data_IF_016138050638
#
_entry.id   IF_016138050638
#
_cell.length_a   1.000
_cell.length_b   1.000
_cell.length_c   1.000
_cell.angle_alpha   90.00
_cell.angle_beta   90.00
_cell.angle_gamma   90.00
#
_symmetry.space_group_name_H-M   'P 1'
#
loop_
_entity.id
_entity.type
_entity.pdbx_description
1 polymer ?
#
# COMPACT_ATOMS: atom_id res chain seq x y z
N UNK A 1 1.44 35.01 -0.94
CA UNK A 1 1.89 33.84 -1.15
C UNK A 1 2.14 32.92 -0.37
N UNK A 2 1.52 31.92 0.25
CA UNK A 2 1.04 30.53 1.05
C UNK A 2 2.24 30.02 0.80
N UNK A 3 3.64 29.55 1.20
CA UNK A 3 4.69 28.67 0.65
C UNK A 3 3.72 27.39 0.92
N UNK A 4 3.43 26.68 -0.21
CA UNK A 4 3.08 25.14 0.15
C UNK A 4 4.25 24.42 0.85
N UNK A 5 3.92 23.97 2.13
CA UNK A 5 4.92 23.16 3.22
C UNK A 5 5.31 22.32 2.09
N UNK A 6 6.54 21.72 1.07
CA UNK A 6 6.85 20.74 0.14
C UNK A 6 6.98 19.78 1.61
N UNK A 7 6.35 18.51 1.25
CA UNK A 7 6.49 17.45 2.07
C UNK A 7 7.81 17.03 1.99
N UNK A 8 8.70 16.82 3.18
CA UNK A 8 9.85 16.35 3.09
C UNK A 8 10.34 14.65 2.48
N UNK A 9 11.13 14.89 1.54
CA UNK A 9 11.62 13.40 0.94
C UNK A 9 12.25 12.49 2.13
N UNK A 10 11.76 11.50 2.33
CA UNK A 10 12.18 10.29 3.08
C UNK A 10 12.45 9.29 2.21
N UNK A 11 13.35 9.00 1.88
CA UNK A 11 13.77 7.32 0.85
C UNK A 11 13.41 6.32 1.79
N UNK A 12 12.94 6.08 2.91
CA UNK A 12 11.93 5.21 3.60
C UNK A 12 10.55 4.96 3.61
N UNK A 13 10.18 6.40 3.06
CA UNK A 13 8.41 6.32 2.74
C UNK A 13 7.92 6.52 1.94
N UNK A 14 8.23 8.45 1.35
CA UNK A 14 7.72 8.73 0.29
C UNK A 14 8.53 10.06 -0.01
N UNK A 15 8.90 10.26 -1.63
CA UNK A 15 9.63 10.67 -2.18
C UNK A 15 9.03 11.38 -3.09
N UNK A 16 9.42 12.79 -3.23
CA UNK A 16 8.76 13.81 -4.33
C UNK A 16 9.30 13.05 -5.59
N UNK A 17 8.50 13.90 -6.91
CA UNK A 17 8.79 13.78 -8.49
C UNK A 17 10.42 14.43 -9.07
N UNK A 18 10.46 15.17 -7.73
CA UNK A 18 11.41 16.10 -8.21
C UNK A 18 12.55 15.07 -7.59
N UNK A 19 12.45 14.70 -6.38
CA UNK A 19 13.82 13.46 -5.84
C UNK A 19 14.08 12.81 -6.60
N UNK A 20 12.65 11.97 -7.20
CA UNK A 20 13.20 10.64 -8.20
C UNK A 20 14.08 11.20 -9.64
N UNK A 21 13.77 12.21 -10.02
CA UNK A 21 14.20 12.94 -11.35
C UNK A 21 15.89 13.21 -11.03
N UNK A 22 15.90 13.43 -9.38
CA UNK A 22 17.30 14.09 -9.39
C UNK A 22 18.06 12.81 -9.14
N UNK A 23 17.64 11.86 -9.07
CA UNK A 23 18.51 10.18 -8.21
C UNK A 23 18.16 9.41 -9.60
N UNK A 24 17.56 9.52 -10.78
CA UNK A 24 16.79 8.43 -11.99
C UNK A 24 17.92 7.80 -12.32
N UNK A 25 19.29 8.22 -12.22
CA UNK A 25 20.69 7.76 -12.92
C UNK A 25 21.48 6.89 -12.14
N UNK A 26 20.98 7.11 -10.77
CA UNK A 26 21.83 6.86 -9.58
C UNK A 26 21.55 5.14 -10.12
N UNK A 27 23.27 4.39 -9.75
CA UNK A 27 23.27 3.18 -10.21
C UNK A 27 22.32 1.88 -9.34
N UNK A 28 22.26 1.90 -7.83
CA UNK A 28 21.32 1.98 -6.81
C UNK A 28 20.17 1.96 -6.90
N UNK A 29 19.60 3.06 -7.65
CA UNK A 29 18.14 3.17 -7.45
C UNK A 29 17.79 2.00 -8.33
N UNK A 30 16.63 2.04 -7.67
CA UNK A 30 15.35 1.12 -8.77
C UNK A 30 14.00 1.50 -8.44
N UNK A 31 13.08 1.58 -9.58
CA UNK A 31 11.83 1.90 -9.85
C UNK A 31 10.97 0.96 -9.94
N UNK A 32 9.86 1.06 -9.36
CA UNK A 32 8.85 -0.28 -9.64
C UNK A 32 7.97 0.54 -9.64
N UNK A 33 6.44 -0.19 -11.09
CA UNK A 33 5.38 0.21 -11.74
C UNK A 33 4.51 -1.01 -11.03
N UNK A 34 3.97 -0.30 -10.06
CA UNK A 34 2.77 -1.28 -8.88
C UNK A 34 1.46 -1.17 -9.00
N UNK A 35 1.11 -0.33 -10.52
CA UNK A 35 0.04 -0.25 -11.45
C UNK A 35 -0.64 -1.35 -11.09
N UNK A 36 -1.84 -1.26 -10.49
CA UNK A 36 -3.33 -2.13 -10.10
C UNK A 36 -4.42 -1.40 -10.03
N UNK A 37 -5.54 -2.33 -10.71
CA UNK A 37 -6.60 -1.56 -11.25
C UNK A 37 -7.68 -2.46 -10.41
N UNK A 38 -8.63 -1.86 -9.77
CA UNK A 38 -9.98 -3.01 -9.68
C UNK A 38 -10.81 -3.44 -10.73
N UNK A 39 -11.15 -4.36 -10.91
CA UNK A 39 -12.17 -4.66 -12.58
C UNK A 39 -12.81 -3.93 -12.92
N UNK A 40 -13.93 -2.87 -12.03
CA UNK A 40 -14.54 -2.11 -12.37
C UNK A 40 -14.78 -0.94 -13.06
N UNK A 41 -12.95 -0.69 -13.12
CA UNK A 41 -12.02 0.51 -13.72
C UNK A 41 -11.91 0.36 -15.24
N UNK A 42 -12.08 -1.27 -15.50
CA UNK A 42 -11.46 -1.33 -16.91
C UNK A 42 -10.30 -0.61 -17.83
N UNK A 43 -9.36 -0.94 -16.74
CA UNK A 43 -7.97 -0.60 -17.09
C UNK A 43 -6.98 -1.93 -16.83
N UNK A 44 -6.04 -1.55 -17.44
CA UNK A 44 -4.95 -2.78 -18.01
C UNK A 44 -3.78 -2.32 -17.62
N UNK A 45 -3.09 -2.98 -16.25
CA UNK A 45 -1.84 -2.20 -15.56
C UNK A 45 -0.54 -2.56 -16.25
N UNK A 46 -0.44 -3.43 -17.30
CA UNK A 46 0.54 -4.07 -17.89
C UNK A 46 0.68 -3.22 -18.91
N UNK A 47 -0.86 -3.31 -20.14
CA UNK A 47 -0.62 -2.90 -20.80
C UNK A 47 -0.22 -1.32 -21.05
N UNK A 48 -0.54 -0.35 -19.92
CA UNK A 48 -0.26 1.00 -19.83
C UNK A 48 1.06 0.81 -19.57
N UNK A 49 2.06 0.20 -18.27
CA UNK A 49 2.68 0.09 -18.40
C UNK A 49 4.10 0.04 -19.79
N UNK A 50 3.56 -0.58 -20.80
CA UNK A 50 4.21 -1.56 -22.00
C UNK A 50 3.72 -0.28 -22.83
N UNK A 51 3.28 0.86 -22.81
CA UNK A 51 2.78 2.36 -23.34
C UNK A 51 3.29 3.28 -22.53
N UNK A 52 3.88 3.07 -21.60
CA UNK A 52 4.60 4.11 -21.09
C UNK A 52 4.83 3.89 -19.79
N UNK A 53 6.39 4.39 -19.34
CA UNK A 53 6.36 4.33 -17.58
C UNK A 53 7.41 4.99 -17.43
N UNK A 54 7.91 5.20 -16.54
CA UNK A 54 9.02 6.23 -15.47
C UNK A 54 10.25 5.45 -15.72
N UNK A 55 11.27 5.99 -16.72
CA UNK A 55 12.64 5.38 -17.36
C UNK A 55 13.67 4.38 -16.30
N UNK A 56 13.65 3.18 -16.67
CA UNK A 56 14.11 2.05 -16.04
C UNK A 56 13.18 1.56 -15.27
N UNK A 57 11.65 2.03 -14.88
CA UNK A 57 11.30 1.19 -14.25
C UNK A 57 10.48 -0.65 -14.50
N UNK A 58 10.52 -1.11 -13.73
CA UNK A 58 9.90 -2.50 -13.57
C UNK A 58 8.68 -2.56 -13.36
N UNK A 59 8.00 -3.22 -13.96
CA UNK A 59 6.39 -3.56 -13.68
C UNK A 59 6.59 -4.79 -12.60
N UNK A 60 5.99 -4.07 -11.82
CA UNK A 60 5.54 -5.16 -10.09
C UNK A 60 4.00 -5.66 -10.45
N UNK A 61 3.78 -6.79 -10.97
CA UNK A 61 2.66 -7.55 -10.96
C UNK A 61 2.13 -7.94 -9.44
N UNK A 62 1.20 -7.06 -8.93
CA UNK A 62 0.69 -7.86 -7.28
C UNK A 62 0.31 -9.02 -7.26
N UNK A 63 -0.39 -9.65 -8.37
CA UNK A 63 -1.07 -10.75 -8.51
C UNK A 63 -0.32 -11.58 -8.87
N UNK A 64 0.41 -11.54 -9.57
CA UNK A 64 1.21 -12.82 -9.81
C UNK A 64 2.53 -13.26 -9.02
N UNK A 65 2.89 -11.98 -7.34
CA UNK A 65 3.85 -12.09 -6.95
C UNK A 65 3.28 -12.27 -5.38
N UNK A 66 1.89 -12.56 -5.53
CA UNK A 66 1.09 -12.44 -4.42
C UNK A 66 1.08 -13.97 -4.07
N UNK A 67 0.85 -14.53 -2.59
CA UNK A 67 0.83 -15.85 -2.31
C UNK A 67 -0.38 -16.66 -3.10
N UNK A 68 -0.19 -17.62 -4.49
CA UNK A 68 -0.87 -18.00 -5.27
C UNK A 68 -1.59 -19.07 -5.12
N UNK A 69 -0.94 -19.89 -3.33
CA UNK A 69 -1.80 -20.88 -2.59
C UNK A 69 -3.19 -20.53 -1.62
N UNK A 70 -2.86 -19.37 -1.75
CA UNK A 70 -4.56 -18.91 -1.19
C UNK A 70 -5.12 -18.37 -1.61
N UNK A 71 -6.57 -19.08 -1.45
CA UNK A 71 -7.96 -18.62 -1.91
C UNK A 71 -8.35 -17.16 -2.10
N UNK A 72 -7.58 -16.74 -1.03
CA UNK A 72 -7.79 -14.79 -0.43
C UNK A 72 -6.87 -14.04 -2.02
N UNK A 73 -7.43 -12.88 -2.09
CA UNK A 73 -6.60 -12.27 -2.85
C UNK A 73 -5.72 -11.40 -2.37
N UNK A 74 -3.81 -11.11 -2.80
CA UNK A 74 -3.25 -10.36 -2.71
C UNK A 74 -2.49 -10.58 -1.17
N UNK A 75 -2.14 -11.95 -1.13
CA UNK A 75 -2.00 -12.26 0.37
C UNK A 75 -0.19 -12.14 0.12
N UNK A 76 0.13 -11.82 1.41
CA UNK A 76 1.59 -11.49 1.11
C UNK A 76 2.49 -12.93 0.52
N UNK A 77 3.36 -12.81 -0.38
CA UNK A 77 4.13 -14.16 -0.98
C UNK A 77 4.55 -14.52 0.28
N UNK A 78 4.77 -16.35 -0.24
CA UNK A 78 6.14 -16.63 0.82
C UNK A 78 7.51 -16.24 0.40
N UNK A 79 8.50 -16.53 1.60
CA UNK A 79 9.74 -15.75 1.27
C UNK A 79 10.26 -16.14 -0.10
N UNK A 80 10.86 -17.34 -0.32
CA UNK A 80 11.28 -17.66 -1.68
C UNK A 80 10.81 -17.14 -2.98
N UNK A 81 9.10 -17.05 -3.08
CA UNK A 81 8.67 -16.18 -4.26
C UNK A 81 9.23 -15.35 -4.27
N UNK A 82 8.79 -14.01 -3.34
CA UNK A 82 9.43 -12.74 -2.93
C UNK A 82 11.14 -12.83 -3.27
N UNK A 83 12.23 -13.17 -2.81
CA UNK A 83 13.56 -13.40 -3.42
C UNK A 83 13.28 -13.78 -4.87
N UNK A 84 12.69 -14.30 -5.19
CA UNK A 84 13.28 -15.19 -6.74
C UNK A 84 12.53 -14.12 -7.62
N UNK A 85 11.32 -13.52 -7.16
CA UNK A 85 11.14 -12.59 -7.93
C UNK A 85 12.07 -10.96 -7.86
N UNK A 86 11.96 -10.86 -6.70
CA UNK A 86 13.12 -9.25 -6.54
C UNK A 86 14.69 -9.75 -7.55
N UNK A 87 14.66 -10.52 -7.07
CA UNK A 87 16.41 -11.17 -8.16
C UNK A 87 16.10 -11.58 -9.44
N UNK A 88 14.62 -11.46 -9.81
CA UNK A 88 14.53 -11.53 -11.33
C UNK A 88 14.46 -10.09 -12.19
N UNK A 89 14.21 -9.35 -11.07
CA UNK A 89 13.64 -7.87 -11.38
C UNK A 89 14.64 -7.02 -11.53
N UNK A 90 15.96 -7.83 -10.65
CA UNK A 90 17.63 -6.86 -10.39
C UNK A 90 17.36 -6.15 -9.66
N UNK A 91 16.35 -6.37 -8.02
CA UNK A 91 16.45 -5.63 -6.92
C UNK A 91 17.07 -6.59 -6.37
N UNK A 92 17.90 -5.78 -4.80
CA UNK A 92 18.78 -6.16 -4.32
C UNK A 92 19.04 -5.51 -2.62
N UNK A 93 19.79 -6.23 -2.00
CA UNK A 93 19.94 -5.96 -0.70
C UNK A 93 20.59 -3.76 -0.70
N UNK A 94 21.61 -3.54 -1.83
CA UNK A 94 22.21 -2.79 -1.69
C UNK A 94 21.46 -1.23 -2.80
N UNK A 95 19.97 -2.13 -2.95
CA UNK A 95 19.41 -0.91 -4.20
C UNK A 95 18.11 0.01 -3.28
N UNK A 96 18.20 1.17 -3.54
CA UNK A 96 17.18 2.36 -2.72
C UNK A 96 16.11 1.94 -3.88
N UNK A 97 14.66 1.51 -3.32
CA UNK A 97 13.71 1.15 -4.19
C UNK A 97 13.04 2.53 -4.27
N UNK A 98 11.83 2.96 -5.14
CA UNK A 98 11.07 3.66 -5.38
C UNK A 98 9.41 3.24 -6.27
N UNK A 99 8.97 3.36 -5.26
CA UNK A 99 7.39 2.37 -6.35
C UNK A 99 6.31 3.92 -6.32
N UNK A 100 6.10 3.37 -7.56
CA UNK A 100 4.70 4.13 -8.18
C UNK A 100 3.74 3.05 -8.65
N UNK A 101 2.71 3.88 -8.40
CA UNK A 101 1.24 3.45 -9.28
C UNK A 101 0.37 4.54 -10.01
N UNK A 102 -0.39 3.70 -11.20
CA UNK A 102 -0.84 4.98 -12.58
C UNK A 102 -2.21 5.25 -11.85
N UNK A 103 -2.53 5.51 -10.34
CA UNK A 103 -3.60 6.51 -9.51
C UNK A 103 -2.98 7.46 -8.22
N UNK A 104 -1.79 7.89 -8.65
CA UNK A 104 -1.26 8.68 -7.04
C UNK A 104 -0.44 7.64 -6.29
N UNK A 105 -1.66 7.51 -5.26
CA UNK A 105 -0.99 7.01 -3.98
C UNK A 105 -2.19 5.41 -3.98
N UNK A 106 -2.10 4.39 -4.73
CA UNK A 106 -3.10 3.49 -4.34
C UNK A 106 -2.15 1.96 -4.11
N UNK A 107 -1.93 1.38 -4.92
CA UNK A 107 -1.60 -0.18 -4.99
C UNK A 107 0.07 0.45 -4.33
N UNK A 108 0.97 0.94 -5.02
CA UNK A 108 2.18 1.87 -4.22
C UNK A 108 2.21 1.06 -3.36
N UNK A 109 1.65 1.53 -2.05
CA UNK A 109 1.49 1.41 -0.83
C UNK A 109 1.48 0.19 -0.29
N UNK A 110 0.73 -0.73 -1.33
CA UNK A 110 0.97 -2.02 -0.81
C UNK A 110 2.14 -2.77 -0.90
N UNK A 111 3.28 -2.36 -2.18
CA UNK A 111 4.29 -3.03 -2.77
C UNK A 111 5.22 -2.65 -1.52
N UNK A 112 5.38 -1.28 -1.01
CA UNK A 112 5.92 -1.13 0.02
C UNK A 112 5.87 -1.30 1.14
N UNK A 113 4.68 -1.87 1.73
CA UNK A 113 4.58 -2.35 2.70
C UNK A 113 5.05 -3.79 2.29
N UNK A 114 4.99 -4.70 1.08
CA UNK A 114 5.83 -5.90 1.10
C UNK A 114 6.84 -5.96 1.48
N UNK A 115 7.69 -5.08 1.04
CA UNK A 115 9.31 -4.90 1.17
C UNK A 115 9.32 -4.24 2.72
N UNK A 116 8.91 -3.59 3.06
CA UNK A 116 9.02 -3.63 4.79
C UNK A 116 9.14 -4.37 5.77
N UNK A 117 7.50 -5.51 5.27
CA UNK A 117 7.67 -6.94 5.57
C UNK A 117 8.29 -7.83 5.33
N UNK A 118 9.48 -7.74 4.46
CA UNK A 118 10.21 -8.73 4.22
C UNK A 118 11.89 -8.27 4.58
N UNK A 119 11.70 -6.73 5.46
CA UNK A 119 12.90 -6.70 6.07
C UNK A 119 13.69 -5.51 5.31
N UNK A 120 13.07 -5.18 3.83
CA UNK A 120 14.01 -4.17 3.27
C UNK A 120 13.71 -2.99 3.48
N UNK A 121 14.64 -1.96 4.39
CA UNK A 121 13.77 -0.44 5.29
C UNK A 121 14.36 0.17 4.01
N UNK A 122 15.05 0.64 2.43
CA UNK A 122 15.16 1.38 1.92
C UNK A 122 14.19 1.05 0.61
N UNK A 123 12.70 1.50 1.02
CA UNK A 123 11.58 1.55 -0.09
C UNK A 123 10.93 2.97 0.25
N UNK A 124 10.42 3.17 -0.92
CA UNK A 124 9.29 4.55 -0.54
C UNK A 124 8.44 4.53 -1.67
N UNK A 125 7.27 5.01 -1.27
CA UNK A 125 6.28 5.09 -2.78
C UNK A 125 6.70 6.91 -3.12
N UNK A 126 6.80 7.31 -4.38
CA UNK A 126 6.32 7.96 -4.95
C UNK A 126 5.13 8.76 -4.85
N UNK A 127 5.71 10.29 -4.38
CA UNK A 127 4.05 11.20 -4.19
C UNK A 127 3.78 11.72 -5.43
N UNK A 128 2.29 10.91 -5.46
CA UNK A 128 1.59 11.62 -6.42
C UNK A 128 1.73 10.54 -7.86
N UNK A 129 2.47 9.61 -7.80
CA UNK A 129 2.66 8.76 -8.41
C UNK A 129 2.68 8.73 -10.24
N UNK A 130 2.62 8.52 -11.16
CA UNK A 130 2.40 8.56 -12.27
C UNK A 130 1.82 9.48 -13.22
N UNK A 131 0.67 9.42 -12.38
CA UNK A 131 -0.05 11.01 -13.06
C UNK A 131 0.97 12.37 -12.80
N UNK A 132 1.01 12.32 -11.41
CA UNK A 132 1.82 13.51 -11.42
C UNK A 132 3.31 13.78 -12.09
N UNK A 133 3.73 12.59 -12.07
CA UNK A 133 5.23 12.61 -13.24
C UNK A 133 4.89 13.08 -14.47
N UNK A 134 3.86 12.78 -14.82
CA UNK A 134 3.42 12.66 -16.59
C UNK A 134 3.00 14.36 -16.73
N UNK A 135 1.91 14.40 -15.29
CA UNK A 135 1.50 16.20 -15.25
C UNK A 135 3.11 17.43 -15.24
N UNK A 136 3.88 17.01 -14.80
CA UNK A 136 4.95 18.08 -14.85
C UNK A 136 5.75 17.51 -16.07
N UNK A 137 5.33 16.81 -17.22
CA UNK A 137 6.09 16.88 -18.14
C UNK A 137 7.02 16.24 -18.01
N UNK A 138 7.64 15.10 -17.39
CA UNK A 138 8.94 14.14 -17.42
C UNK A 138 8.87 13.32 -18.30
N UNK A 139 10.43 12.72 -18.18
CA UNK A 139 10.50 11.99 -19.37
C UNK A 139 9.61 10.39 -18.82
N UNK A 140 9.51 9.96 -19.99
CA UNK A 140 8.67 8.32 -20.24
C UNK A 140 9.22 8.12 -20.83
N UNK A 141 9.32 6.34 -20.79
CA UNK A 141 9.69 4.86 -21.80
C UNK A 141 8.98 4.11 -22.30
N UNK A 142 9.22 3.86 -23.15
CA UNK A 142 8.30 2.20 -23.44
C UNK A 142 9.34 0.90 -23.70
N UNK A 143 10.60 1.26 -23.14
CA UNK A 143 11.19 0.25 -23.53
C UNK A 143 11.52 -0.60 -22.44
N UNK A 144 11.24 -1.63 -21.94
CA UNK A 144 11.46 -2.63 -20.65
C UNK A 144 13.14 -2.29 -20.16
N UNK A 145 13.38 -2.41 -18.90
CA UNK A 145 15.25 -2.44 -18.30
C UNK A 145 16.29 -3.73 -18.85
N UNK A 146 16.93 -3.16 -18.80
CA UNK A 146 17.93 -4.45 -18.64
C UNK A 146 17.70 -5.04 -17.51
N UNK A 147 17.43 -6.24 -17.09
CA UNK A 147 17.03 -6.73 -15.65
C UNK A 147 18.74 -7.62 -15.78
N UNK A 148 19.39 -7.68 -14.74
CA UNK A 148 20.49 -8.30 -13.93
C UNK A 148 20.16 -9.26 -12.45
N UNK A 149 20.08 -10.64 -12.87
CA UNK A 149 20.08 -10.81 -11.52
C UNK A 149 20.52 -10.23 -10.03
N UNK A 150 20.56 -10.11 -9.27
CA UNK A 150 20.68 -9.54 -7.68
C UNK A 150 20.28 -10.24 -6.61
N UNK A 151 21.40 -10.50 -6.00
CA UNK A 151 21.18 -11.12 -4.09
C UNK A 151 20.01 -9.95 -3.31
N UNK A 152 19.17 -10.73 -3.08
CA UNK A 152 18.15 -10.04 -1.90
C UNK A 152 18.61 -10.44 -0.51
N UNK A 153 18.52 -10.60 0.05
CA UNK A 153 18.19 -11.12 1.85
C UNK A 153 16.87 -10.33 2.60
N UNK A 154 16.28 -11.66 2.82
CA UNK A 154 15.11 -11.98 3.29
C UNK A 154 14.92 -11.72 4.87
N UNK A 155 14.45 -11.28 5.72
CA UNK A 155 13.82 -11.46 7.48
C UNK A 155 13.15 -10.76 7.62
N UNK A 156 11.36 -11.62 7.40
CA UNK A 156 10.29 -11.39 8.09
C UNK A 156 9.95 -10.70 8.78
N UNK A 157 9.29 -9.53 8.94
CA UNK A 157 8.96 -8.52 9.83
C UNK A 157 7.63 -8.97 10.31
N UNK A 158 7.05 -10.23 11.04
CA UNK A 158 6.13 -10.73 11.74
C UNK A 158 5.10 -9.50 12.65
N UNK A 159 6.16 -8.87 12.93
CA UNK A 159 5.29 -7.45 13.74
C UNK A 159 4.56 -6.94 12.90
N UNK A 160 4.95 -7.02 11.49
CA UNK A 160 3.71 -5.75 10.74
C UNK A 160 2.73 -6.67 9.95
N UNK A 161 2.26 -7.75 10.11
CA UNK A 161 1.66 -8.34 9.57
C UNK A 161 0.41 -9.16 10.78
N UNK A 162 -1.01 -9.08 10.49
CA UNK A 162 -1.95 -9.73 11.61
C UNK A 162 -2.85 -10.85 10.58
N UNK A 163 -3.15 -11.91 11.34
CA UNK A 163 -4.14 -13.04 11.09
C UNK A 163 -5.49 -12.50 11.52
N UNK A 164 -6.24 -13.49 10.90
CA UNK A 164 -7.81 -13.48 11.57
C UNK A 164 -7.75 -13.88 12.86
N UNK A 165 -7.53 -14.44 13.74
CA UNK A 165 -7.29 -15.09 14.98
C UNK A 165 -6.66 -14.17 15.79
N UNK A 166 -5.42 -13.11 15.43
CA UNK A 166 -5.01 -12.37 16.46
C UNK A 166 -6.11 -10.80 15.87
N UNK A 167 -6.62 -10.43 14.93
CA UNK A 167 -7.61 -9.40 14.95
C UNK A 167 -8.89 -10.22 15.19
N UNK A 168 -9.47 -11.16 15.16
CA UNK A 168 -10.59 -11.10 16.32
C UNK A 168 -10.23 -10.97 17.46
N UNK A 169 -9.22 -11.19 18.07
CA UNK A 169 -8.79 -11.30 18.96
C UNK A 169 -8.93 -9.70 20.03
N UNK A 170 -7.93 -8.50 18.98
CA UNK A 170 -8.03 -7.14 19.21
C UNK A 170 -9.29 -6.57 19.11
N UNK A 171 -10.20 -6.71 18.52
CA UNK A 171 -11.76 -6.32 18.05
C UNK A 171 -12.44 -6.89 19.33
N UNK A 172 -12.38 -7.92 20.13
CA UNK A 172 -12.67 -8.31 21.28
C UNK A 172 -12.12 -7.45 22.18
N UNK A 173 -11.09 -7.34 22.59
CA UNK A 173 -10.38 -6.71 23.54
C UNK A 173 -10.60 -5.20 23.61
N UNK A 174 -10.14 -4.72 22.25
CA UNK A 174 -10.07 -3.12 22.18
C UNK A 174 -9.04 -2.62 22.70
N UNK A 175 -7.95 -3.76 22.79
CA UNK A 175 -6.56 -2.75 23.05
C UNK A 175 -5.71 -2.36 21.91
N UNK A 176 -6.65 -2.98 20.46
CA UNK A 176 -5.53 -2.11 19.43
C UNK A 176 -6.85 -1.81 18.36
N UNK A 177 -6.36 -0.46 17.79
CA UNK A 177 -7.37 0.64 17.11
C UNK A 177 -7.57 -0.16 16.02
N UNK A 178 -8.48 -0.68 15.05
CA UNK A 178 -8.35 -1.48 13.95
C UNK A 178 -9.14 -0.49 13.44
N UNK A 179 -8.16 -0.11 11.79
CA UNK A 179 -8.90 1.06 11.15
C UNK A 179 -9.45 0.31 10.06
N UNK A 180 -9.83 1.09 9.30
CA UNK A 180 -11.04 0.33 7.69
C UNK A 180 -10.86 1.19 6.85
N UNK A 181 -10.21 0.92 5.67
CA UNK A 181 -9.52 2.02 4.42
C UNK A 181 -10.35 1.97 3.36
N UNK A 182 -11.92 0.89 3.30
CA UNK A 182 -12.93 1.12 2.65
C UNK A 182 -13.86 2.65 2.72
N UNK A 183 -14.45 2.39 1.60
CA UNK A 183 -15.31 3.66 1.29
C UNK A 183 -16.30 3.66 2.74
N UNK A 184 -16.89 4.75 2.99
CA UNK A 184 -17.92 4.55 3.98
C UNK A 184 -19.51 3.89 3.87
N UNK A 185 -19.68 3.64 2.74
CA UNK A 185 -20.85 2.46 2.26
C UNK A 185 -20.54 1.63 2.46
N UNK A 186 -19.48 0.86 2.20
CA UNK A 186 -19.00 -0.48 2.14
C UNK A 186 -18.87 -0.68 3.54
N UNK A 187 -18.02 0.03 4.59
CA UNK A 187 -17.97 -0.47 5.56
C UNK A 187 -19.41 -0.01 6.81
N UNK A 188 -20.50 0.73 6.00
CA UNK A 188 -21.37 0.42 6.80
C UNK A 188 -22.27 -0.36 6.42
N UNK A 189 -21.91 -1.22 5.23
CA UNK A 189 -22.90 -2.06 4.93
C UNK A 189 -24.12 -1.53 3.95
N UNK A 190 -24.13 -0.61 3.74
CA UNK A 190 -25.25 0.12 2.83
C UNK A 190 -24.87 0.09 1.45
N UNK A 191 -23.87 -0.45 0.94
CA UNK A 191 -23.36 -0.82 -0.29
C UNK A 191 -22.67 -2.13 -0.49
N UNK A 192 -23.01 -2.94 -1.50
CA UNK A 192 -22.63 -4.61 -1.24
C UNK A 192 -21.16 -4.71 -1.78
N UNK A 193 -20.72 -5.27 -1.37
CA UNK A 193 -19.25 -6.38 -1.75
C UNK A 193 -18.92 -6.39 -3.03
N UNK A 194 -17.92 -5.83 -3.55
CA UNK A 194 -17.25 -5.92 -4.99
C UNK A 194 -17.27 -7.42 -5.50
N UNK A 195 -16.92 -8.39 -4.28
CA UNK A 195 -16.56 -9.55 -4.34
C UNK A 195 -17.80 -10.22 -3.91
N UNK A 196 -18.42 -11.49 -4.28
CA UNK A 196 -19.47 -12.57 -4.16
C UNK A 196 -19.35 -13.08 -3.34
N UNK A 197 -20.10 -13.41 -2.44
CA UNK A 197 -20.49 -13.83 -1.04
C UNK A 197 -19.62 -13.24 0.04
N UNK A 198 -19.03 -12.65 -0.07
CA UNK A 198 -18.96 -11.36 1.09
C UNK A 198 -20.25 -10.81 1.83
N UNK A 199 -20.19 -11.23 3.24
CA UNK A 199 -21.27 -10.37 4.06
C UNK A 199 -20.87 -8.86 3.88
N UNK A 200 -21.90 -7.65 3.86
CA UNK A 200 -21.87 -6.44 4.35
C UNK A 200 -21.85 -6.38 6.14
N UNK A 201 -20.91 -4.51 5.55
CA UNK A 201 -20.51 -4.33 7.38
C UNK A 201 -18.86 -4.37 7.82
N UNK A 202 -18.65 -4.39 8.75
CA UNK A 202 -16.98 -4.06 9.52
C UNK A 202 -16.81 -4.94 10.05
N UNK A 203 -15.57 -5.09 10.87
CA UNK A 203 -15.21 -5.58 11.65
C UNK A 203 -15.82 -4.82 13.16
N UNK A 204 -16.19 -5.42 13.93
CA UNK A 204 -16.96 -4.85 15.43
C UNK A 204 -15.67 -4.03 16.18
N UNK A 205 -15.85 -2.89 16.61
CA UNK A 205 -14.95 -2.09 16.82
C UNK A 205 -13.87 -1.02 16.39
N UNK A 206 -13.82 -1.41 14.61
CA UNK A 206 -13.20 -0.85 13.74
C UNK A 206 -13.98 0.65 13.72
N UNK A 207 -12.82 1.71 12.92
CA UNK A 207 -13.05 2.66 12.76
C UNK A 207 -12.89 2.75 11.25
N UNK A 208 -13.73 3.77 10.92
CA UNK A 208 -13.56 4.13 9.42
C UNK A 208 -12.29 5.19 9.17
N UNK A 209 -11.29 5.06 8.09
CA UNK A 209 -10.78 6.01 7.24
C UNK A 209 -10.60 5.34 6.15
N UNK A 210 -11.22 6.44 5.47
CA UNK A 210 -11.19 5.54 4.05
C UNK A 210 -10.02 6.54 3.67
N UNK A 211 -9.19 5.40 2.56
CA UNK A 211 -7.75 6.12 2.34
C UNK A 211 -7.81 7.36 1.57
N UNK A 212 -8.63 7.88 0.82
CA UNK A 212 -9.07 8.98 0.40
C UNK A 212 -8.98 10.04 1.10
N UNK A 213 -9.24 10.01 2.89
CA UNK A 213 -8.93 11.50 3.30
C UNK A 213 -7.95 11.60 3.43
N UNK A 214 -6.96 10.63 3.86
CA UNK A 214 -5.20 10.67 3.88
C UNK A 214 -4.84 11.60 2.49
N UNK A 215 -5.16 11.48 1.09
CA UNK A 215 -4.84 12.00 0.28
C UNK A 215 -5.39 13.43 -0.21
N UNK A 216 -4.73 14.11 -0.63
CA UNK A 216 -4.98 15.69 -2.08
C UNK A 216 -5.62 15.09 -2.88
N UNK A 217 -6.09 15.65 -3.57
CA UNK A 217 -7.11 15.84 -4.51
C UNK A 217 -6.70 15.29 -6.21
N UNK A 218 -4.94 15.61 -6.25
CA UNK A 218 -4.09 15.44 -6.86
C UNK A 218 -2.93 13.82 -6.81
N UNK A 219 -3.85 12.91 -5.52
CA UNK A 219 -3.41 12.21 -5.65
C UNK A 219 -1.87 11.83 -4.59
N UNK A 220 -1.77 12.78 -4.01
CA UNK A 220 -0.52 13.14 -3.13
C UNK A 220 -1.05 12.68 -1.83
N UNK A 221 -0.15 12.57 -1.00
CA UNK A 221 -0.56 12.27 0.82
C UNK A 221 -0.42 14.00 1.13
N UNK A 222 -1.26 13.73 2.27
CA UNK A 222 -1.25 15.02 2.77
C UNK A 222 -0.59 15.37 3.48
N UNK A 223 0.11 16.68 3.98
CA UNK A 223 1.27 16.90 5.34
C UNK A 223 0.82 15.84 6.54
N UNK A 224 2.17 16.01 7.21
CA UNK A 224 2.10 14.98 8.35
C UNK A 224 1.41 15.61 9.01
N UNK A 225 0.90 16.99 9.49
CA UNK A 225 -0.35 17.67 10.58
C UNK A 225 -1.30 17.59 9.97
N UNK A 226 -2.01 17.34 8.59
CA UNK A 226 -3.74 17.36 8.17
C UNK A 226 -3.23 15.52 8.21
N UNK A 227 -2.44 14.62 8.35
CA UNK A 227 -2.75 13.10 8.30
C UNK A 227 -3.33 12.95 9.62
N UNK A 228 -2.73 13.11 10.31
CA UNK A 228 -2.96 13.26 11.90
C UNK A 228 -4.18 14.02 12.37
N UNK A 229 -4.61 14.76 11.83
CA UNK A 229 -5.89 15.82 12.01
C UNK A 229 -6.97 14.54 11.55
N UNK A 230 -6.75 14.28 10.08
CA UNK A 230 -7.81 13.43 10.02
C UNK A 230 -7.86 12.40 10.49
N UNK A 231 -6.74 11.49 11.29
CA UNK A 231 -6.70 10.36 11.98
C UNK A 231 -7.53 10.78 13.09
N UNK A 232 -7.03 11.64 14.23
CA UNK A 232 -8.30 12.28 15.36
C UNK A 232 -9.53 12.28 14.74
N UNK A 233 -9.80 13.44 13.52
CA UNK A 233 -11.05 13.06 13.04
C UNK A 233 -11.88 11.80 12.90
N UNK A 234 -11.28 11.02 12.52
CA UNK A 234 -11.72 9.87 12.32
C UNK A 234 -12.23 9.13 13.76
N UNK A 235 -12.09 9.55 14.80
CA UNK A 235 -11.95 9.07 16.50
C UNK A 235 -10.55 8.35 16.34
N UNK A 236 -9.54 7.99 16.26
CA UNK A 236 -8.74 7.35 16.12
C UNK A 236 -7.72 7.88 17.31
N UNK A 237 -7.06 6.88 18.26
CA UNK A 237 -6.69 6.95 19.57
C UNK A 237 -4.89 6.35 18.83
N UNK A 238 -4.37 7.27 19.01
CA UNK A 238 -2.96 7.72 18.32
C UNK A 238 -1.89 6.93 19.24
N UNK A 239 -2.20 6.75 20.40
CA UNK A 239 -1.68 6.32 21.64
C UNK A 239 -1.66 4.58 21.66
N UNK A 240 -2.63 3.91 20.68
CA UNK A 240 -2.69 2.63 20.86
C UNK A 240 -2.20 2.26 19.43
N UNK A 241 -1.75 0.88 19.55
CA UNK A 241 -1.31 0.13 18.74
C UNK A 241 -2.61 0.20 17.48
N UNK A 242 -2.03 -0.35 16.07
CA UNK A 242 -2.70 -0.07 14.98
C UNK A 242 -3.25 -1.02 13.88
N UNK A 243 -3.48 -1.43 13.66
CA UNK A 243 -4.29 -2.36 13.09
C UNK A 243 -4.86 -1.65 11.73
N UNK A 244 -4.33 -2.17 10.82
CA UNK A 244 -5.17 -1.70 9.11
C UNK A 244 -5.78 -2.85 8.77
N UNK A 245 -6.96 -2.42 7.75
CA UNK A 245 -7.82 -3.13 6.79
C UNK A 245 -8.28 -3.04 6.02
N UNK A 246 -8.54 -3.50 4.98
CA UNK A 246 -9.29 -2.70 3.58
C UNK A 246 -10.39 -4.16 3.10
N UNK A 247 -10.72 -4.27 1.58
CA UNK A 247 -11.05 -4.96 0.97
C UNK A 247 -10.14 -6.48 1.06
N UNK A 248 -8.70 -6.64 0.80
CA UNK A 248 -7.89 -7.16 0.30
C UNK A 248 -6.51 -7.07 0.81
N UNK A 249 -6.56 -5.65 1.55
CA UNK A 249 -4.80 -5.44 2.00
C UNK A 249 -4.28 -4.77 1.13
N UNK A 250 -4.70 -3.69 0.25
CA UNK A 250 -4.30 -3.13 -0.47
C UNK A 250 -3.99 -2.05 -0.14
N UNK A 251 -5.02 -1.35 0.08
CA UNK A 251 -5.69 0.20 0.10
C UNK A 251 -5.22 0.27 1.75
N UNK A 252 -5.30 -0.49 2.89
CA UNK A 252 -4.99 -0.97 4.26
C UNK A 252 -3.33 -0.62 4.13
N UNK A 253 -2.80 -0.30 2.98
CA UNK A 253 -1.28 0.02 3.45
C UNK A 253 -1.07 1.39 3.12
N UNK A 254 -1.98 2.21 2.40
CA UNK A 254 -2.06 3.83 2.69
C UNK A 254 -2.25 4.09 4.25
N UNK A 255 -2.94 3.77 4.80
CA UNK A 255 -3.23 3.72 6.31
C UNK A 255 -1.44 4.08 7.23
N UNK A 256 -0.87 2.39 7.12
CA UNK A 256 0.32 1.95 6.94
C UNK A 256 1.37 3.00 7.01
N UNK A 257 1.32 3.67 5.44
CA UNK A 257 2.38 4.25 4.88
C UNK A 257 2.14 6.19 5.85
N UNK A 258 0.65 6.35 5.92
CA UNK A 258 0.37 7.83 6.55
C UNK A 258 0.76 7.27 8.49
N UNK A 259 0.67 6.30 8.74
CA UNK A 259 1.31 6.17 10.26
C UNK A 259 2.97 6.23 10.51
N UNK A 260 3.58 5.28 9.52
CA UNK A 260 4.75 5.65 9.44
C UNK A 260 5.23 6.93 9.14
N UNK A 261 4.88 7.83 8.56
CA UNK A 261 5.12 8.87 8.44
C UNK A 261 4.80 10.31 9.32
N UNK A 262 4.46 9.44 10.07
CA UNK A 262 3.37 10.03 11.69
C UNK A 262 4.46 9.54 12.39
N UNK A 263 5.18 8.64 12.40
CA UNK A 263 6.37 8.07 13.41
C UNK A 263 5.62 7.47 14.38
N UNK A 264 4.64 6.50 13.88
CA UNK A 264 3.50 6.30 14.58
C UNK A 264 4.49 4.23 14.96
N UNK A 265 4.72 4.55 16.61
CA UNK A 265 5.74 3.51 16.51
C UNK A 265 5.26 1.72 16.83
N UNK A 266 3.83 1.34 16.45
CA UNK A 266 3.27 0.33 16.38
C UNK A 266 2.33 -0.17 15.87
N UNK A 267 2.07 -0.01 14.33
CA UNK A 267 1.45 -0.54 13.43
C UNK A 267 1.45 -2.00 12.68
N UNK A 268 0.58 -2.75 12.08
CA UNK A 268 0.35 -3.84 11.61
C UNK A 268 -0.60 -3.76 10.64
N UNK A 269 -0.50 -4.58 9.42
CA UNK A 269 -1.70 -4.77 8.33
C UNK A 269 -2.69 -6.26 8.54
N UNK A 270 -3.83 -6.47 8.73
CA UNK A 270 -4.71 -7.27 8.28
C UNK A 270 -4.52 -8.02 6.98
N UNK A 271 -3.72 -9.10 6.59
CA UNK A 271 -3.31 -9.05 5.01
C UNK A 271 -4.67 -9.81 4.87
N UNK A 272 -5.59 -10.68 5.37
CA UNK A 272 -6.62 -11.20 4.75
C UNK A 272 -7.54 -9.98 4.50
N UNK A 273 -8.10 -9.15 5.44
CA UNK A 273 -8.55 -8.00 5.56
C UNK A 273 -10.27 -8.27 5.13
N UNK A 274 -11.25 -7.60 4.64
CA UNK A 274 -12.29 -7.99 4.77
C UNK A 274 -12.72 -9.22 3.71
N UNK A 275 -11.93 -9.33 2.54
CA UNK A 275 -12.03 -10.47 1.74
C UNK A 275 -11.88 -11.96 2.58
N UNK A 276 -11.37 -12.30 3.66
CA UNK A 276 -11.40 -13.07 4.78
C UNK A 276 -11.90 -12.73 5.77
N UNK A 277 -12.37 -11.69 7.08
CA UNK A 277 -13.07 -11.56 7.89
C UNK A 277 -14.95 -11.62 7.47
N UNK A 278 -15.09 -10.80 5.91
CA UNK A 278 -16.04 -11.50 5.49
C UNK A 278 -16.88 -12.89 5.01
N UNK A 279 -15.75 -13.95 4.66
CA UNK A 279 -15.86 -15.20 4.32
C UNK A 279 -16.79 -16.10 5.67
N UNK A 280 -16.48 -15.81 7.10
CA UNK A 280 -16.83 -16.13 8.05
C UNK A 280 -17.93 -15.96 8.71
N UNK A 281 -18.97 -17.33 8.70
CA UNK A 281 -20.32 -16.55 9.42
C UNK A 281 -20.24 -16.83 10.93
N UNK A 282 -18.38 -17.28 11.66
CA UNK A 282 -19.14 -17.34 13.00
C UNK A 282 -18.06 -15.93 13.46
N UNK A 283 -17.28 -15.42 12.85
CA UNK A 283 -17.25 -14.08 13.17
C UNK A 283 -18.03 -12.75 13.01
N UNK A 284 -18.02 -12.28 13.92
CA UNK A 284 -19.15 -11.00 14.04
C UNK A 284 -18.90 -10.02 12.93
N UNK A 285 -19.82 -9.32 12.21
CA UNK A 285 -19.88 -7.98 11.70
C UNK A 285 -20.77 -7.27 11.85
N UNK A 286 -20.17 -6.21 11.71
CA UNK A 286 -21.40 -4.93 12.62
C UNK A 286 -21.31 -3.88 11.09
N UNK A 287 -22.51 -3.02 10.92
CA UNK A 287 -23.55 -2.47 10.53
C UNK A 287 -23.73 -1.02 11.14
N UNK A 288 -23.39 0.09 10.77
CA UNK A 288 -23.72 1.09 11.41
C UNK A 288 -22.30 1.24 12.83
#
# INVERSE_FOLDING_TARGET
MRGCAVAQDDPKTLVSTEWLSAHLRDPDLRVLDASWYLPEMQRDARAEYEAGHIPGARFFDIDEISDQRSELPHMAPPTEKFIARMRAMGVGDGHQVVVYDGMGIFSAARVWWLFKLMGKPDVAVLDGGFPKWQAEGREVEDMPPVMRDRHITVQRQAHLVKDVTQVAAASKLGDWEILDARPAERFAGTTPEPRPGLRAGHIPGSKNVPFTTLLQADGQMKPVAELRAALLAAGVDLDKPVITSCGSGVTAAIINLALERLGHPQHALYDGSWAEWGMYGDLRAATR
#
